data_IF_555523709722
#
_entry.id   IF_555523709722
#
_cell.length_a   1.000
_cell.length_b   1.000
_cell.length_c   1.000
_cell.angle_alpha   90.00
_cell.angle_beta   90.00
_cell.angle_gamma   90.00
#
_symmetry.space_group_name_H-M   'P 1'
#
loop_
_entity.id
_entity.type
_entity.pdbx_description
1 polymer ?
#
# COMPACT_ATOMS: atom_id res chain seq x y z
N UNK A 1 -12.46 -20.75 15.39
CA UNK A 1 -11.77 -20.78 13.97
C UNK A 1 -11.36 -19.11 14.57
N UNK A 2 -10.11 -18.62 15.27
CA UNK A 2 -9.71 -17.33 14.87
C UNK A 2 -10.44 -16.82 13.56
N UNK A 3 -10.72 -15.69 13.84
CA UNK A 3 -10.45 -14.37 12.27
C UNK A 3 -9.22 -14.45 11.61
N UNK A 4 -8.20 -14.58 12.10
CA UNK A 4 -7.44 -14.85 11.24
C UNK A 4 -7.01 -16.39 10.69
N UNK A 5 -7.36 -17.18 11.51
CA UNK A 5 -7.41 -18.55 10.40
C UNK A 5 -8.81 -18.43 9.57
N UNK A 6 -9.37 -18.03 9.77
CA UNK A 6 -10.90 -17.45 8.73
C UNK A 6 -10.31 -16.80 7.37
N UNK A 7 -9.70 -16.00 7.88
CA UNK A 7 -9.21 -15.08 6.70
C UNK A 7 -8.04 -16.00 5.41
N UNK A 8 -7.28 -16.36 6.54
CA UNK A 8 -6.27 -16.99 5.58
C UNK A 8 -6.81 -18.05 5.05
N UNK A 9 -8.08 -18.65 5.34
CA UNK A 9 -9.03 -20.21 5.00
C UNK A 9 -8.89 -19.17 3.65
N UNK A 10 -10.04 -18.16 3.41
CA UNK A 10 -10.28 -17.44 2.25
C UNK A 10 -9.67 -16.96 1.43
N UNK A 11 -8.54 -16.32 1.62
CA UNK A 11 -7.17 -16.56 1.13
C UNK A 11 -6.84 -17.33 0.23
N UNK A 12 -6.74 -18.51 0.70
CA UNK A 12 -6.12 -19.84 0.25
C UNK A 12 -7.25 -20.19 -0.97
N UNK A 13 -8.43 -20.65 -0.63
CA UNK A 13 -9.98 -20.48 -1.60
C UNK A 13 -9.94 -19.59 -2.58
N UNK A 14 -9.11 -18.32 -2.62
CA UNK A 14 -9.08 -17.69 -3.87
C UNK A 14 -8.15 -18.35 -4.66
N UNK A 15 -6.52 -18.30 -3.34
CA UNK A 15 -5.13 -18.05 -4.51
C UNK A 15 -5.48 -20.09 -5.38
N UNK A 16 -6.41 -20.44 -4.68
CA UNK A 16 -6.78 -21.72 -5.25
C UNK A 16 -7.20 -21.71 -6.59
N UNK A 17 -8.66 -21.25 -6.42
CA UNK A 17 -9.82 -21.01 -7.71
C UNK A 17 -9.06 -20.28 -8.63
N UNK A 18 -8.00 -19.02 -8.24
CA UNK A 18 -7.11 -18.37 -9.66
C UNK A 18 -6.08 -19.06 -9.80
N UNK A 19 -5.23 -20.04 -9.33
CA UNK A 19 -4.24 -20.91 -10.31
C UNK A 19 -3.17 -19.98 -10.24
N UNK A 20 -2.31 -20.82 -10.80
CA UNK A 20 -0.82 -20.70 -10.84
C UNK A 20 -0.63 -18.97 -11.78
N UNK A 21 -1.13 -19.48 -12.99
CA UNK A 21 -1.53 -18.27 -13.92
C UNK A 21 -1.93 -17.14 -13.88
N UNK A 22 -3.53 -16.75 -12.83
CA UNK A 22 -3.68 -15.70 -12.52
C UNK A 22 -3.32 -15.29 -11.15
N UNK A 23 -2.66 -16.04 -10.10
CA UNK A 23 -2.14 -15.59 -8.95
C UNK A 23 -0.81 -15.16 -9.40
N UNK A 24 -0.25 -15.01 -10.40
CA UNK A 24 1.18 -14.78 -10.45
C UNK A 24 0.67 -13.06 -11.07
N UNK A 25 -0.47 -12.39 -11.24
CA UNK A 25 -0.80 -11.08 -12.16
C UNK A 25 -1.82 -10.05 -10.93
N UNK A 26 -2.16 -10.90 -9.66
CA UNK A 26 -2.78 -10.32 -8.60
C UNK A 26 -2.10 -10.13 -7.58
N UNK A 27 -2.66 -9.03 -6.69
CA UNK A 27 -1.74 -8.64 -5.01
C UNK A 27 -2.81 -8.82 -4.48
N UNK A 28 -2.77 -9.30 -3.30
CA UNK A 28 -3.62 -9.64 -2.46
C UNK A 28 -3.92 -8.03 -0.86
N UNK A 29 -5.11 -7.59 -1.17
CA UNK A 29 -4.88 -6.39 0.37
C UNK A 29 -5.73 -6.52 0.54
N UNK A 30 -6.29 -5.30 1.66
CA UNK A 30 -7.49 -5.16 2.43
C UNK A 30 -7.85 -6.09 3.56
N UNK A 31 -8.63 -5.78 4.52
CA UNK A 31 -9.20 -6.25 5.26
C UNK A 31 -8.84 -7.32 5.75
N UNK A 32 -8.85 -8.45 5.10
CA UNK A 32 -8.61 -9.80 5.30
C UNK A 32 -6.77 -9.97 5.28
N UNK A 33 -6.32 -9.44 4.79
CA UNK A 33 -4.80 -9.77 4.72
C UNK A 33 -4.22 -8.71 5.72
N UNK A 34 -4.75 -7.95 6.47
CA UNK A 34 -4.02 -6.91 7.66
C UNK A 34 -3.32 -8.12 8.65
N UNK A 35 -4.20 -9.35 8.90
CA UNK A 35 -3.64 -10.33 9.74
C UNK A 35 -1.98 -10.87 9.40
N UNK A 36 -1.91 -11.18 8.10
CA UNK A 36 -0.82 -11.56 7.32
C UNK A 36 0.95 -10.62 7.47
N UNK A 37 0.33 -9.17 8.02
CA UNK A 37 1.03 -8.49 8.17
C UNK A 37 1.45 -8.07 9.38
N UNK A 38 0.93 -8.53 10.42
CA UNK A 38 1.16 -8.14 11.40
C UNK A 38 2.56 -9.35 12.08
N UNK A 39 3.37 -8.98 13.02
CA UNK A 39 4.20 -9.44 13.27
C UNK A 39 4.41 -9.98 15.14
N UNK A 40 2.83 -9.20 15.72
CA UNK A 40 2.96 -9.47 16.89
C UNK A 40 1.45 -10.20 17.36
N UNK A 41 1.64 -11.64 17.77
CA UNK A 41 1.16 -12.44 18.27
C UNK A 41 -0.25 -12.13 18.87
N UNK A 42 -0.04 -11.47 19.39
CA UNK A 42 -1.19 -10.88 20.25
C UNK A 42 -2.40 -10.50 19.79
N UNK A 43 -1.80 -9.18 19.19
CA UNK A 43 -2.11 -8.11 17.78
C UNK A 43 -3.01 -9.08 17.09
N UNK A 44 -3.11 -10.03 16.71
CA UNK A 44 -2.94 -11.16 15.40
C UNK A 44 -4.74 -11.61 15.95
N UNK A 45 -4.99 -11.74 17.13
CA UNK A 45 -6.04 -11.96 17.33
C UNK A 45 -7.08 -11.26 17.44
N UNK A 46 -6.94 -9.41 17.62
CA UNK A 46 -7.57 -8.52 17.86
C UNK A 46 -7.94 -8.36 16.22
N UNK A 47 -7.31 -8.61 15.49
CA UNK A 47 -8.16 -8.55 13.85
C UNK A 47 -9.87 -8.19 13.79
N UNK A 48 -10.10 -7.45 13.02
CA UNK A 48 -11.44 -7.35 12.44
C UNK A 48 -11.67 -8.25 11.68
N UNK A 49 -13.45 -8.63 11.26
CA UNK A 49 -13.76 -9.73 10.63
C UNK A 49 -14.20 -9.17 9.68
N UNK A 50 -14.12 -9.70 8.46
CA UNK A 50 -14.38 -9.34 7.35
C UNK A 50 -14.48 -10.47 6.34
N UNK A 51 -15.62 -10.30 5.29
CA UNK A 51 -16.42 -11.50 4.53
C UNK A 51 -15.92 -11.97 3.02
N UNK A 52 -14.89 -10.47 2.79
CA UNK A 52 -14.21 -10.69 1.53
C UNK A 52 -13.05 -10.31 1.44
N UNK A 53 -12.74 -10.90 -0.03
CA UNK A 53 -10.84 -11.09 -0.33
C UNK A 53 -11.00 -9.88 -1.38
N UNK A 54 -10.06 -8.72 -1.01
CA UNK A 54 -9.45 -8.01 -1.60
C UNK A 54 -8.27 -7.88 -2.99
N UNK A 55 -8.11 -7.91 -3.89
CA UNK A 55 -6.73 -8.31 -4.73
C UNK A 55 -6.65 -6.60 -5.64
N UNK A 56 -5.47 -6.39 -6.07
CA UNK A 56 -5.37 -5.61 -6.91
C UNK A 56 -4.61 -6.26 -8.39
N UNK A 57 -5.43 -5.60 -9.89
CA UNK A 57 -5.05 -6.17 -10.62
C UNK A 57 -4.57 -5.05 -11.43
N UNK A 58 -3.98 -5.62 -12.71
CA UNK A 58 -3.34 -4.64 -13.26
C UNK A 58 -4.65 -4.91 -14.63
N UNK A 59 -5.10 -4.09 -15.25
CA UNK A 59 -6.21 -3.80 -16.07
C UNK A 59 -5.51 -2.40 -16.89
N UNK A 60 -6.17 -2.55 -18.43
CA UNK A 60 -6.26 -1.13 -19.05
C UNK A 60 -7.61 -1.22 -19.38
N UNK A 61 -8.37 -0.04 -19.04
CA UNK A 61 -9.89 0.36 -19.46
C UNK A 61 -10.73 -0.82 -19.60
N UNK A 62 -11.64 -0.53 -20.24
CA UNK A 62 -12.85 -1.04 -19.59
C UNK A 62 -12.81 -2.61 -20.05
N UNK A 63 -12.05 -2.41 -21.86
CA UNK A 63 -11.99 -3.58 -22.44
C UNK A 63 -10.54 -4.78 -21.92
N UNK A 64 -9.80 -4.24 -20.78
CA UNK A 64 -8.87 -5.10 -19.85
C UNK A 64 -9.80 -5.67 -18.88
N UNK A 65 -10.63 -4.79 -18.23
CA UNK A 65 -11.65 -5.20 -17.31
C UNK A 65 -12.39 -6.27 -17.47
N UNK A 66 -13.29 -6.28 -18.91
CA UNK A 66 -13.67 -7.52 -19.50
C UNK A 66 -13.00 -8.42 -19.65
N UNK A 67 -11.79 -8.96 -20.36
CA UNK A 67 -11.07 -9.85 -20.86
C UNK A 67 -10.68 -10.76 -19.70
N UNK A 68 -10.21 -9.99 -18.52
CA UNK A 68 -10.00 -10.55 -16.72
C UNK A 68 -11.32 -11.28 -16.29
N UNK A 69 -12.50 -10.68 -16.48
CA UNK A 69 -13.58 -10.84 -16.09
C UNK A 69 -13.78 -12.13 -16.55
N UNK A 70 -13.89 -12.44 -17.78
CA UNK A 70 -14.18 -13.80 -18.35
C UNK A 70 -13.29 -14.47 -17.92
N UNK A 71 -11.93 -14.32 -17.47
CA UNK A 71 -10.81 -15.66 -17.06
C UNK A 71 -11.36 -16.20 -16.06
N UNK A 72 -12.11 -14.58 -15.06
CA UNK A 72 -12.07 -15.56 -13.46
C UNK A 72 -13.32 -16.26 -13.83
N UNK A 73 -14.71 -15.87 -14.97
CA UNK A 73 -15.69 -16.96 -15.00
C UNK A 73 -15.16 -18.52 -15.17
N UNK A 74 -13.89 -18.86 -16.20
CA UNK A 74 -13.45 -20.41 -15.98
C UNK A 74 -13.00 -20.70 -15.14
N UNK A 75 -13.03 -19.88 -14.03
CA UNK A 75 -12.55 -20.32 -12.61
C UNK A 75 -13.36 -20.52 -11.66
N UNK A 76 -14.36 -20.26 -11.80
CA UNK A 76 -15.51 -20.78 -10.86
C UNK A 76 -16.08 -19.51 -10.05
N UNK A 77 -15.30 -18.24 -10.21
CA UNK A 77 -15.92 -16.73 -9.91
C UNK A 77 -17.31 -16.64 -11.05
N UNK A 78 -18.15 -15.83 -9.94
CA UNK A 78 -19.66 -15.00 -11.04
C UNK A 78 -20.01 -13.69 -10.43
N UNK A 79 -20.55 -13.15 -11.66
CA UNK A 79 -21.27 -12.32 -10.24
C UNK A 79 -22.49 -11.93 -10.40
N UNK A 80 -22.61 -11.55 -8.88
CA UNK A 80 -24.23 -11.85 -8.19
C UNK A 80 -24.99 -10.79 -8.60
N UNK A 81 -26.07 -10.83 -9.20
CA UNK A 81 -26.79 -9.54 -9.25
C UNK A 81 -27.56 -8.75 -7.97
N UNK A 82 -26.95 -10.27 -6.54
CA UNK A 82 -27.53 -9.23 -5.08
C UNK A 82 -26.25 -8.15 -4.71
N UNK A 83 -25.43 -8.37 -5.87
CA UNK A 83 -24.61 -7.38 -5.10
C UNK A 83 -23.98 -6.41 -5.55
N UNK A 84 -24.26 -4.78 -5.60
CA UNK A 84 -23.65 -3.32 -5.73
C UNK A 84 -22.69 -2.97 -6.13
N UNK A 85 -21.65 -3.97 -5.92
CA UNK A 85 -20.21 -3.16 -5.82
C UNK A 85 -19.58 -4.37 -7.02
N UNK A 86 -19.41 -2.76 -8.27
CA UNK A 86 -18.74 -3.28 -9.88
C UNK A 86 -17.56 -4.16 -9.65
N UNK A 87 -16.94 -3.96 -9.21
CA UNK A 87 -15.45 -5.12 -8.45
C UNK A 87 -15.82 -6.55 -8.14
N UNK A 88 -16.85 -6.34 -7.89
CA UNK A 88 -17.02 -7.34 -6.91
C UNK A 88 -17.95 -8.87 -7.60
N UNK A 89 -16.74 -10.04 -7.28
CA UNK A 89 -17.81 -11.77 -7.88
C UNK A 89 -17.80 -12.08 -6.65
N UNK A 90 -18.54 -13.33 -6.87
CA UNK A 90 -18.30 -14.50 -5.92
C UNK A 90 -17.45 -15.87 -6.23
N UNK A 91 -16.52 -16.57 -5.10
CA UNK A 91 -16.68 -18.07 -5.58
C UNK A 91 -17.40 -18.57 -4.24
N UNK A 92 -18.30 -19.35 -4.84
CA UNK A 92 -19.68 -19.74 -3.96
C UNK A 92 -20.23 -18.87 -3.40
N UNK A 93 -20.07 -18.76 -1.53
CA UNK A 93 -20.56 -17.58 -1.16
C UNK A 93 -19.74 -16.44 -0.52
N UNK A 94 -18.17 -16.72 -0.75
CA UNK A 94 -17.20 -15.60 -0.77
C UNK A 94 -16.77 -14.70 -1.32
N UNK A 95 -17.21 -13.49 -1.03
CA UNK A 95 -17.12 -12.20 -2.04
C UNK A 95 -15.36 -11.98 -2.37
N UNK A 96 -15.40 -11.85 -3.57
CA UNK A 96 -13.76 -11.22 -3.93
C UNK A 96 -13.50 -9.96 -4.99
N UNK A 97 -13.39 -8.95 -4.11
CA UNK A 97 -13.19 -7.81 -4.93
C UNK A 97 -12.04 -7.87 -5.88
N UNK A 98 -12.21 -7.31 -7.01
CA UNK A 98 -11.23 -7.06 -7.93
C UNK A 98 -10.85 -6.07 -8.31
N UNK A 99 -9.90 -5.20 -8.01
CA UNK A 99 -9.86 -3.61 -7.74
C UNK A 99 -8.48 -3.46 -9.22
N UNK A 100 -9.17 -2.42 -10.18
CA UNK A 100 -8.42 -2.32 -10.76
C UNK A 100 -7.70 -0.97 -10.67
N UNK A 101 -6.38 -1.31 -11.13
CA UNK A 101 -5.30 -0.01 -11.06
C UNK A 101 -5.40 1.54 -12.01
N UNK A 102 -6.01 0.88 -12.69
CA UNK A 102 -7.12 1.49 -13.80
C UNK A 102 -7.99 2.62 -13.43
N UNK A 103 -8.45 3.61 -13.52
CA UNK A 103 -9.54 4.19 -13.05
C UNK A 103 -10.85 3.81 -14.34
N UNK A 104 -10.36 4.17 -15.60
CA UNK A 104 -10.94 3.85 -17.13
C UNK A 104 -11.77 2.51 -17.00
N UNK A 105 -11.50 1.22 -16.33
CA UNK A 105 -11.82 0.08 -15.84
C UNK A 105 -13.18 0.18 -15.63
N UNK A 106 -13.19 0.78 -14.10
CA UNK A 106 -14.85 0.43 -13.33
C UNK A 106 -15.26 2.05 -12.77
N UNK A 107 -14.24 3.33 -13.25
CA UNK A 107 -14.63 4.41 -12.64
C UNK A 107 -14.47 5.15 -11.48
N UNK A 108 -13.07 4.06 -10.62
CA UNK A 108 -12.92 4.31 -9.65
C UNK A 108 -11.29 3.23 -9.77
N UNK A 109 -10.21 4.38 -9.17
CA UNK A 109 -9.03 3.29 -8.45
C UNK A 109 -8.67 3.67 -7.02
N UNK A 110 -7.58 3.43 -6.83
CA UNK A 110 -6.71 4.10 -6.15
C UNK A 110 -5.09 4.61 -6.37
N UNK A 111 -4.76 5.51 -6.24
CA UNK A 111 -3.37 5.65 -6.79
C UNK A 111 -1.58 5.14 -6.40
N UNK A 112 -2.23 4.44 -5.60
CA UNK A 112 -1.06 3.42 -5.22
C UNK A 112 -1.33 2.03 -5.31
N UNK A 113 -2.10 1.98 -6.10
CA UNK A 113 -2.74 0.43 -6.57
C UNK A 113 -1.44 0.09 -7.63
N UNK A 114 -1.07 0.17 -8.86
CA UNK A 114 0.08 0.35 -9.60
C UNK A 114 1.53 -0.07 -9.14
N UNK A 115 1.73 0.80 -7.87
CA UNK A 115 2.95 0.49 -7.42
C UNK A 115 3.20 -0.24 -6.50
N UNK A 116 1.87 -0.80 -5.59
CA UNK A 116 1.52 -1.82 -5.05
C UNK A 116 1.76 -3.35 -5.58
N UNK A 117 0.97 -3.69 -6.99
CA UNK A 117 1.17 -4.23 -8.13
C UNK A 117 3.15 -4.92 -8.41
N UNK A 118 3.22 -3.84 -8.68
CA UNK A 118 4.74 -4.18 -8.71
C UNK A 118 6.12 -3.95 -8.27
N UNK A 119 5.59 -3.96 -6.45
CA UNK A 119 6.22 -4.20 -5.60
C UNK A 119 5.58 -4.93 -4.48
N UNK A 120 5.24 -6.03 -4.83
CA UNK A 120 4.39 -6.97 -3.92
C UNK A 120 5.59 -7.93 -3.02
N UNK A 121 4.97 -8.51 -1.73
CA UNK A 121 5.83 -9.14 -1.43
C UNK A 121 5.18 -11.03 -1.75
N UNK A 122 6.66 -11.66 -2.04
CA UNK A 122 6.24 -13.42 -1.85
C UNK A 122 5.57 -13.63 -0.78
N UNK A 123 4.53 -14.25 -0.40
CA UNK A 123 4.22 -14.65 0.93
C UNK A 123 3.57 -16.33 0.93
N UNK A 124 4.03 -17.41 1.31
CA UNK A 124 3.95 -18.90 1.36
C UNK A 124 2.74 -18.78 2.10
N UNK A 125 1.22 -18.98 1.83
CA UNK A 125 0.33 -18.83 2.19
C UNK A 125 -0.11 -20.09 2.62
N UNK A 126 0.56 -21.47 1.85
CA UNK A 126 -0.12 -23.08 2.10
C UNK A 126 1.00 -23.52 1.83
N UNK A 127 1.17 -24.48 1.49
CA UNK A 127 2.53 -25.86 1.12
C UNK A 127 2.27 -25.86 -0.58
N UNK A 128 3.21 -25.46 -1.02
CA UNK A 128 2.74 -25.20 -2.69
C UNK A 128 2.30 -24.00 -3.38
N UNK A 129 1.56 -23.11 -2.38
CA UNK A 129 1.25 -21.97 -2.92
C UNK A 129 1.98 -20.79 -2.16
N UNK A 130 2.53 -19.58 -3.08
CA UNK A 130 2.89 -18.48 -2.89
C UNK A 130 1.51 -17.53 -3.18
N UNK A 131 1.40 -16.25 -2.49
CA UNK A 131 0.50 -15.32 -3.16
C UNK A 131 1.34 -13.62 -3.14
N UNK A 132 1.45 -13.30 -3.96
CA UNK A 132 1.54 -11.68 -4.49
C UNK A 132 0.94 -11.07 -3.20
N UNK A 133 1.64 -10.33 -1.52
CA UNK A 133 0.93 -9.70 -0.95
C UNK A 133 1.19 -8.27 -1.15
N UNK A 134 0.09 -7.39 -0.67
CA UNK A 134 0.43 -6.13 -0.67
C UNK A 134 1.77 -5.93 0.00
N UNK A 135 2.71 -5.21 -0.20
CA UNK A 135 3.88 -4.81 1.26
C UNK A 135 3.38 -3.97 2.14
N UNK A 136 3.51 -3.96 3.72
CA UNK A 136 2.78 -3.11 4.92
C UNK A 136 2.92 -1.50 4.48
N UNK A 137 3.80 -1.15 3.84
CA UNK A 137 3.84 0.62 3.41
C UNK A 137 2.65 1.04 2.34
N UNK A 138 2.41 -0.15 1.31
CA UNK A 138 1.84 0.34 0.53
C UNK A 138 0.14 0.07 0.83
N UNK A 139 0.24 -1.39 1.53
CA UNK A 139 -1.17 -1.56 2.30
C UNK A 139 -1.61 0.25 2.86
N UNK A 140 -0.79 0.69 3.79
CA UNK A 140 -1.15 1.47 4.50
C UNK A 140 -1.59 2.92 3.70
N UNK A 141 -1.09 3.33 2.19
CA UNK A 141 -0.90 3.98 1.72
C UNK A 141 -2.39 3.60 0.67
N UNK A 142 -2.88 2.77 0.63
CA UNK A 142 -3.75 2.26 -0.39
C UNK A 142 -5.42 2.22 0.97
N UNK A 143 -5.18 2.33 1.82
CA UNK A 143 -6.03 2.44 3.26
C UNK A 143 -6.36 3.89 3.57
N UNK A 144 -4.91 4.58 3.92
CA UNK A 144 -5.51 6.25 3.91
C UNK A 144 -6.17 6.85 2.74
N UNK A 145 -5.84 6.19 1.46
CA UNK A 145 -6.07 6.90 0.33
C UNK A 145 -8.23 6.32 0.00
N UNK A 146 -8.17 4.87 0.63
CA UNK A 146 -9.64 4.93 0.95
C UNK A 146 -10.32 5.48 1.88
N UNK A 147 -9.31 5.94 3.07
CA UNK A 147 -9.94 6.68 4.13
C UNK A 147 -10.61 7.94 3.56
N UNK A 148 -9.74 8.87 2.60
CA UNK A 148 -10.14 10.00 1.64
C UNK A 148 -11.41 9.55 1.12
N UNK A 149 -11.48 8.67 0.54
CA UNK A 149 -12.70 8.56 -0.77
C UNK A 149 -13.95 8.20 -0.02
N UNK A 150 -13.98 6.95 0.98
CA UNK A 150 -15.33 7.06 1.67
C UNK A 150 -15.49 7.21 3.25
N UNK A 151 -14.19 7.62 3.80
CA UNK A 151 -14.37 7.78 5.30
C UNK A 151 -15.18 9.13 5.74
N UNK A 152 -15.89 10.11 4.99
CA UNK A 152 -16.09 11.29 5.18
C UNK A 152 -15.37 11.93 6.19
N UNK A 153 -13.61 12.06 6.76
CA UNK A 153 -13.37 12.32 7.77
C UNK A 153 -13.56 11.83 9.57
N UNK A 154 -14.43 10.43 9.15
CA UNK A 154 -14.91 9.95 10.41
C UNK A 154 -13.52 8.67 10.74
N UNK A 155 -12.92 9.39 12.07
CA UNK A 155 -12.30 8.27 12.14
C UNK A 155 -12.45 7.30 13.00
N UNK A 156 -13.54 7.41 13.88
CA UNK A 156 -14.16 6.37 15.28
C UNK A 156 -14.75 4.71 13.94
N UNK A 157 -15.54 5.34 13.39
CA UNK A 157 -16.46 4.53 11.93
C UNK A 157 -15.86 3.85 11.60
N UNK A 158 -14.34 4.20 11.02
CA UNK A 158 -13.54 3.65 9.56
C UNK A 158 -12.66 2.21 9.97
N UNK A 159 -13.12 1.46 9.05
CA UNK A 159 -12.51 0.06 8.78
C UNK A 159 -11.34 0.55 8.68
N UNK A 160 -10.82 1.37 7.73
CA UNK A 160 -9.11 1.55 7.30
C UNK A 160 -8.64 2.14 7.84
N UNK A 161 -8.89 2.96 9.01
CA UNK A 161 -8.66 4.00 10.12
C UNK A 161 -7.90 2.49 10.70
N UNK A 162 -8.89 1.23 11.72
CA UNK A 162 -8.61 0.31 12.55
C UNK A 162 -7.50 -0.62 11.38
N UNK A 163 -7.70 -1.30 10.29
CA UNK A 163 -6.63 -1.61 9.64
C UNK A 163 -5.37 -0.71 9.89
N UNK A 164 -5.68 0.36 9.73
CA UNK A 164 -3.89 0.99 9.92
C UNK A 164 -3.50 0.72 11.04
N UNK A 165 -4.32 1.01 12.51
CA UNK A 165 -4.35 1.13 13.62
C UNK A 165 -3.51 -0.39 14.36
N UNK A 166 -4.20 -1.22 13.60
CA UNK A 166 -3.64 -3.04 13.93
C UNK A 166 -2.91 -3.26 13.77
N UNK A 167 -2.18 -2.91 12.29
CA UNK A 167 -0.81 -2.79 11.68
C UNK A 167 0.32 -1.97 12.27
N UNK A 168 0.07 -0.73 12.67
CA UNK A 168 1.08 0.42 13.79
C UNK A 168 0.89 -0.41 14.69
N UNK A 169 0.15 -1.09 15.80
CA UNK A 169 -0.11 -1.92 16.77
C UNK A 169 1.16 -3.29 16.62
N UNK A 170 0.75 -3.63 15.72
CA UNK A 170 0.86 -5.21 15.79
C UNK A 170 1.75 -5.66 14.48
N UNK A 171 3.11 -4.34 13.77
CA UNK A 171 4.58 -4.55 13.62
C UNK A 171 5.23 -3.26 13.76
N UNK A 172 6.47 -3.88 14.10
CA UNK A 172 7.45 -3.30 15.22
C UNK A 172 8.44 -2.35 13.95
N UNK A 173 8.52 -3.29 13.26
CA UNK A 173 9.23 -2.93 11.66
C UNK A 173 8.80 -1.91 11.27
N UNK A 174 7.61 -1.55 11.15
CA UNK A 174 6.78 -0.53 10.08
C UNK A 174 7.53 1.15 9.87
N UNK A 175 7.81 1.24 11.12
CA UNK A 175 8.98 2.78 11.13
C UNK A 175 10.09 2.69 10.06
N UNK A 176 10.56 1.36 10.38
CA UNK A 176 12.14 1.21 9.69
C UNK A 176 11.71 1.02 7.77
N UNK A 177 10.29 0.26 7.50
CA UNK A 177 10.05 -0.34 6.40
C UNK A 177 9.71 1.16 5.69
N UNK A 178 9.00 2.15 6.41
CA UNK A 178 8.44 3.26 5.72
C UNK A 178 10.13 4.48 5.58
N UNK A 179 10.90 4.24 6.55
CA UNK A 179 11.78 4.89 6.08
C UNK A 179 12.66 4.52 4.58
N UNK A 180 12.47 3.19 4.72
CA UNK A 180 12.93 2.60 3.16
C UNK A 180 12.40 2.58 1.96
N UNK A 181 11.02 3.06 2.57
CA UNK A 181 10.09 3.15 1.20
C UNK A 181 10.58 4.31 -0.08
N UNK A 182 9.74 4.09 -1.32
CA UNK A 182 9.83 5.19 -2.05
C UNK A 182 9.52 7.02 -1.51
N UNK A 183 10.35 7.50 -1.98
CA UNK A 183 10.11 8.96 -1.60
C UNK A 183 8.60 9.30 -1.55
N UNK A 184 8.00 9.17 -2.65
CA UNK A 184 6.09 9.48 -2.68
C UNK A 184 5.40 8.89 -1.67
N UNK A 185 5.37 7.56 -1.20
CA UNK A 185 4.76 6.89 -0.49
C UNK A 185 5.25 7.21 0.83
N UNK A 186 6.63 7.40 1.50
CA UNK A 186 6.96 7.93 2.61
C UNK A 186 6.47 8.94 2.83
N UNK A 187 6.56 10.07 1.98
CA UNK A 187 6.53 11.43 2.52
C UNK A 187 4.97 11.71 2.15
N UNK A 188 4.15 10.23 1.33
CA UNK A 188 2.94 10.62 1.77
C UNK A 188 1.98 9.44 3.21
N UNK A 189 2.72 9.00 3.14
CA UNK A 189 2.29 7.82 4.97
C UNK A 189 2.47 9.23 5.80
N UNK A 190 4.38 9.95 5.90
CA UNK A 190 4.02 10.29 7.03
C UNK A 190 3.58 12.14 6.63
N UNK A 191 2.83 12.30 6.52
CA UNK A 191 1.58 13.38 6.06
C UNK A 191 0.52 12.90 5.65
N UNK A 192 0.08 11.57 6.18
CA UNK A 192 -1.23 11.33 6.81
C UNK A 192 -1.17 10.85 8.08
N UNK A 193 -0.01 10.51 8.77
CA UNK A 193 0.34 10.10 10.00
C UNK A 193 0.07 11.70 10.49
N UNK A 194 0.82 12.36 10.42
CA UNK A 194 1.27 14.16 10.91
C UNK A 194 -0.48 14.16 11.19
N UNK A 195 -1.63 14.14 9.90
CA UNK A 195 -2.86 14.74 9.88
C UNK A 195 -3.87 13.56 11.29
N UNK A 196 -3.70 12.49 10.96
CA UNK A 196 -4.29 11.90 12.16
C UNK A 196 -3.61 11.90 14.00
N UNK A 197 -2.45 12.49 13.67
CA UNK A 197 -1.79 13.01 15.30
C UNK A 197 -2.68 13.97 15.26
N UNK A 198 -2.91 15.02 14.72
CA UNK A 198 -3.45 16.65 14.88
C UNK A 198 -5.16 16.45 14.55
N UNK A 199 -5.92 15.31 14.84
CA UNK A 199 -6.88 14.80 14.57
C UNK A 199 -7.85 14.85 16.25
N UNK A 200 -8.41 15.60 16.63
CA UNK A 200 -9.14 15.60 18.09
C UNK A 200 -9.88 14.09 17.88
N UNK A 201 -10.29 13.71 17.06
CA UNK A 201 -10.53 11.75 17.78
C UNK A 201 -9.56 11.01 17.53
N UNK A 202 -8.20 11.11 17.34
CA UNK A 202 -7.21 10.23 17.46
C UNK A 202 -6.89 9.66 18.36
N UNK A 203 -7.08 10.18 19.61
CA UNK A 203 -6.93 9.29 21.08
C UNK A 203 -8.18 8.17 21.42
N UNK A 204 -9.42 8.74 20.63
CA UNK A 204 -10.44 7.80 20.94
C UNK A 204 -10.18 6.81 20.03
N UNK A 205 -9.56 7.04 18.55
CA UNK A 205 -8.99 5.53 17.81
C UNK A 205 -8.21 4.73 18.50
N UNK A 206 -7.24 5.50 18.55
CA UNK A 206 -6.07 4.56 19.66
C UNK A 206 -6.65 3.93 20.64
N UNK A 207 -7.42 4.63 21.56
CA UNK A 207 -7.91 3.66 22.36
C UNK A 207 -8.97 2.89 22.02
N UNK A 208 -9.68 2.91 21.04
CA UNK A 208 -10.73 1.70 20.69
C UNK A 208 -9.37 0.58 20.10
N UNK A 209 -8.88 0.75 19.47
CA UNK A 209 -8.03 -0.49 18.69
C UNK A 209 -6.95 -0.75 20.10
N UNK A 210 -6.84 -0.39 21.02
CA UNK A 210 -5.80 -0.81 22.12
C UNK A 210 -6.99 -1.80 22.98
N UNK A 211 -8.55 -1.44 22.66
CA UNK A 211 -9.13 -2.32 23.46
C UNK A 211 -8.99 -1.60 25.53
N UNK A 212 -8.64 -0.23 25.25
CA UNK A 212 -8.32 0.34 26.47
C UNK A 212 -7.26 -0.09 27.23
N UNK A 213 -6.28 -0.56 26.94
CA UNK A 213 -4.75 -0.95 27.58
C UNK A 213 -4.42 0.07 27.03
N UNK A 214 -4.01 0.78 28.30
CA UNK A 214 -3.27 2.18 28.55
C UNK A 214 -1.59 2.00 27.97
N UNK A 215 -1.02 0.69 28.08
CA UNK A 215 0.36 0.33 27.76
C UNK A 215 0.18 0.20 26.13
N UNK A 216 -0.52 -0.18 25.43
CA UNK A 216 -0.81 -0.62 24.22
C UNK A 216 -1.28 0.79 23.12
N UNK A 217 -2.21 1.66 23.61
CA UNK A 217 -2.07 2.99 23.35
C UNK A 217 -1.42 3.62 23.50
N UNK A 218 -0.09 3.65 24.19
CA UNK A 218 1.09 4.17 24.33
C UNK A 218 2.12 3.92 23.42
N UNK A 219 2.31 2.70 23.20
CA UNK A 219 2.93 1.79 22.16
C UNK A 219 2.58 2.55 20.85
N UNK A 220 1.28 2.24 20.24
CA UNK A 220 0.62 2.54 19.07
C UNK A 220 1.00 4.62 18.93
N UNK A 221 1.05 5.46 19.67
CA UNK A 221 1.59 6.60 19.72
C UNK A 221 2.49 6.75 19.52
N UNK A 222 3.76 6.11 20.18
CA UNK A 222 5.12 6.66 20.38
C UNK A 222 5.49 5.58 18.37
N UNK A 223 4.69 4.60 17.71
CA UNK A 223 5.36 4.32 16.82
C UNK A 223 4.95 4.99 15.68
N UNK A 224 3.55 6.30 15.97
CA UNK A 224 3.07 6.98 14.60
C UNK A 224 4.35 8.01 14.86
N UNK A 225 4.38 8.70 15.94
CA UNK A 225 4.72 9.66 16.28
C UNK A 225 6.63 9.07 15.79
N UNK A 226 7.41 8.14 16.08
CA UNK A 226 8.28 8.04 15.28
C UNK A 226 8.40 7.46 14.27
N UNK A 227 7.22 7.17 13.21
CA UNK A 227 7.16 7.48 11.69
C UNK A 227 7.17 8.95 11.67
N UNK A 228 6.05 9.61 12.02
CA UNK A 228 6.29 11.16 11.87
C UNK A 228 7.74 11.81 11.75
N UNK A 229 8.51 11.83 12.73
CA UNK A 229 10.13 11.85 13.18
C UNK A 229 10.58 11.63 11.95
N UNK A 230 10.60 10.49 11.26
CA UNK A 230 11.54 10.02 10.41
C UNK A 230 11.54 10.85 9.12
N UNK A 231 10.12 11.12 9.01
CA UNK A 231 9.82 11.87 7.52
C UNK A 231 10.06 13.54 7.81
N UNK A 232 10.75 14.01 8.98
CA UNK A 232 10.88 15.64 9.42
C UNK A 232 12.30 15.53 9.47
N UNK A 233 13.09 14.01 9.92
CA UNK A 233 14.73 14.49 9.57
C UNK A 233 15.06 14.32 8.88
N UNK A 234 14.58 13.15 7.34
CA UNK A 234 14.79 12.79 5.72
C UNK A 234 14.61 14.87 5.42
N UNK A 235 13.03 15.11 5.85
CA UNK A 235 12.98 16.29 4.88
C UNK A 235 13.97 17.44 5.69
N UNK A 236 14.70 17.53 6.64
CA UNK A 236 15.78 18.68 7.06
C UNK A 236 16.77 17.95 6.65
N UNK A 237 17.57 16.99 6.23
CA UNK A 237 18.98 16.07 5.90
C UNK A 237 18.54 16.62 4.20
N UNK A 238 17.28 16.76 3.15
CA UNK A 238 16.87 16.98 2.33
C UNK A 238 17.30 18.47 1.68
N UNK A 239 16.58 19.52 2.76
CA UNK A 239 16.86 20.70 2.75
C UNK A 239 18.18 21.26 2.88
N UNK A 240 18.90 20.76 3.82
CA UNK A 240 21.05 20.86 3.39
C UNK A 240 21.25 20.37 2.89
N UNK A 241 21.24 19.89 1.79
CA UNK A 241 21.57 18.99 0.62
C UNK A 241 21.33 19.30 -0.84
N UNK A 242 19.75 20.37 -0.59
CA UNK A 242 19.17 20.93 -1.65
C UNK A 242 20.53 21.94 -2.44
N UNK A 243 21.19 21.79 -3.69
CA UNK A 243 21.92 22.66 -3.94
C UNK A 243 21.05 23.76 -4.31
N UNK A 244 21.37 25.30 -3.90
CA UNK A 244 21.16 26.32 -4.21
C UNK A 244 21.18 26.56 -5.62
N UNK A 245 20.12 27.10 -6.16
CA UNK A 245 19.84 27.17 -7.68
C UNK A 245 20.83 28.09 -8.37
N UNK A 246 21.75 29.33 -7.26
CA UNK A 246 22.93 29.28 -7.78
C UNK A 246 24.20 28.53 -8.03
N UNK A 247 24.26 27.30 -7.01
CA UNK A 247 25.00 26.21 -7.08
C UNK A 247 24.89 25.31 -8.09
N UNK A 248 23.55 25.26 -8.07
CA UNK A 248 23.55 24.80 -10.00
C UNK A 248 23.69 25.01 -11.33
N UNK A 249 23.52 26.36 -11.15
CA UNK A 249 23.48 26.99 -12.37
C UNK A 249 25.30 27.64 -12.34
N UNK A 250 26.15 27.66 -10.96
CA UNK A 250 27.70 27.50 -11.27
C UNK A 250 28.22 26.56 -11.80
N UNK A 251 27.87 25.27 -11.02
CA UNK A 251 28.13 24.03 -11.83
C UNK A 251 27.04 23.64 -13.52
N UNK A 252 26.41 24.39 -13.84
CA UNK A 252 26.16 24.23 -15.33
C UNK A 252 26.85 25.43 -16.13
N UNK A 253 27.36 26.11 -15.24
CA UNK A 253 28.15 27.09 -16.19
C UNK A 253 29.52 27.10 -16.21
N UNK A 254 30.08 26.02 -14.86
CA UNK A 254 31.62 25.17 -15.05
C UNK A 254 31.62 24.00 -15.92
N UNK A 255 30.87 23.49 -16.36
CA UNK A 255 30.59 22.13 -17.03
C UNK A 255 30.11 23.01 -18.71
N UNK A 256 30.13 24.12 -18.98
CA UNK A 256 29.75 24.46 -20.24
C UNK A 256 31.31 25.88 -20.88
N UNK A 257 31.55 26.34 -19.57
CA UNK A 257 33.15 26.54 -19.76
C UNK A 257 33.98 25.44 -20.29
N UNK A 258 33.82 24.58 -19.37
CA UNK A 258 35.54 23.06 -19.60
C UNK A 258 34.67 22.54 -21.24
N UNK A 259 33.17 22.47 -21.22
CA UNK A 259 32.87 22.28 -22.88
C UNK A 259 33.62 22.83 -23.97
N UNK A 260 33.55 24.48 -23.50
CA UNK A 260 34.18 25.57 -24.39
C UNK A 260 35.70 25.35 -24.69
N UNK A 261 36.54 25.16 -23.41
CA UNK A 261 38.19 24.75 -23.37
C UNK A 261 38.07 24.04 -24.11
N UNK A 262 37.93 22.95 -24.08
CA UNK A 262 38.12 21.57 -24.71
C UNK A 262 37.92 21.62 -25.98
N UNK A 263 37.11 22.21 -26.92
CA UNK A 263 36.77 22.61 -28.34
C UNK A 263 38.25 23.38 -28.63
N UNK A 264 38.79 24.28 -28.00
CA UNK A 264 39.53 25.45 -28.65
C UNK A 264 41.13 24.82 -28.29
N UNK A 265 41.31 23.50 -27.76
CA UNK A 265 42.64 23.00 -27.21
C UNK A 265 43.07 21.93 -28.07
N UNK A 266 42.11 21.01 -29.27
CA UNK A 266 42.55 20.07 -30.02
C UNK A 266 41.56 19.86 -31.13
N UNK A 267 42.34 20.52 -32.25
CA UNK A 267 42.09 19.91 -33.72
C UNK A 267 43.28 20.32 -34.42
N UNK A 268 44.14 20.69 -34.18
CA UNK A 268 45.01 21.04 -35.36
C UNK A 268 46.46 20.41 -35.33
N UNK A 269 46.68 19.30 -36.25
CA UNK A 269 47.83 18.88 -36.62
C UNK A 269 47.56 17.10 -36.34
N UNK A 270 47.29 16.78 -37.65
CA UNK A 270 47.39 15.39 -38.02
C UNK A 270 47.47 15.45 -39.30
N UNK A 271 47.91 16.28 -40.56
CA UNK A 271 47.77 16.34 -41.93
C UNK A 271 48.79 15.49 -42.47
N UNK A 272 49.19 14.40 -42.56
CA UNK A 272 50.13 14.08 -44.16
C UNK A 272 49.68 12.02 -43.39
#
# INVERSE_FOLDING_TARGET
>A
MNRYNMHRDMIVMVAKALGEELLSHVAFVGGCTTGLLITDELTKEAIRYTDDVDLIINVVGYTGWHKFSEQLVGRGFYISMDDEVNCRFRLGQLKVDFMPDDADALGFTNRWYKAALQNPQLYPITEGINIQLVSPVYFLATKFEAFKGRGNNDLLSSRDIEDILNLVDGRIELGAEIAQAPDDVRDYLVSEFNNFLNSPDARYAVQSTANGDVAREKIIFKRIEYIVQLGLNQLEVRSRFRPSASRLDAVVKDGEEFLANTKEDGLDGISE
#
